data_IF_738646090045
#
_entry.id   IF_738646090045
#
_cell.length_a   1.000
_cell.length_b   1.000
_cell.length_c   1.000
_cell.angle_alpha   90.00
_cell.angle_beta   90.00
_cell.angle_gamma   90.00
#
_symmetry.space_group_name_H-M   'P 1'
#
loop_
_entity.id
_entity.type
_entity.pdbx_description
1 polymer ?
#
# COMPACT_ATOMS: atom_id res chain seq x y z
N UNK A 1 0.20 -0.30 2.31
CA UNK A 1 0.82 -0.59 2.81
C UNK A 1 2.48 -0.81 2.97
N UNK A 2 3.33 -0.25 1.85
CA UNK A 2 4.41 0.03 1.72
C UNK A 2 5.08 0.86 2.84
N UNK A 3 3.89 2.16 3.65
CA UNK A 3 3.90 3.47 4.39
C UNK A 3 3.63 2.63 5.99
N UNK A 4 3.16 1.48 5.92
CA UNK A 4 2.34 1.22 7.14
C UNK A 4 2.66 -0.34 7.83
N UNK A 5 3.64 -0.77 6.92
CA UNK A 5 3.58 -2.33 6.80
C UNK A 5 5.23 -2.68 7.48
N UNK A 6 5.39 -2.94 8.80
CA UNK A 6 6.77 -3.36 9.34
C UNK A 6 7.57 -4.33 8.76
N UNK A 7 8.40 -4.63 7.74
CA UNK A 7 9.44 -5.57 7.02
C UNK A 7 9.88 -6.72 8.10
N UNK A 8 10.68 -5.99 9.08
CA UNK A 8 11.46 -7.05 10.28
C UNK A 8 10.87 -7.57 10.98
N UNK A 9 9.10 -6.54 11.29
CA UNK A 9 8.48 -7.36 12.74
C UNK A 9 7.74 -8.95 11.84
N UNK A 10 7.20 -8.43 10.45
CA UNK A 10 6.57 -9.46 9.73
C UNK A 10 8.29 -11.07 9.74
N UNK A 11 8.94 -10.38 9.10
CA UNK A 11 10.03 -11.56 9.47
C UNK A 11 9.89 -12.40 10.73
N UNK A 12 10.00 -11.51 12.14
CA UNK A 12 10.16 -12.23 12.98
C UNK A 12 9.09 -12.75 13.17
N UNK A 13 7.92 -12.38 13.17
CA UNK A 13 6.31 -13.45 13.16
C UNK A 13 6.23 -14.69 12.80
N UNK A 14 6.41 -14.57 11.14
CA UNK A 14 6.48 -15.89 10.18
C UNK A 14 7.83 -16.51 10.42
N UNK A 15 8.64 -15.87 10.55
CA UNK A 15 10.31 -16.49 10.67
C UNK A 15 10.52 -17.25 9.36
N UNK A 16 10.83 -16.56 8.45
CA UNK A 16 10.67 -16.57 6.93
C UNK A 16 10.89 -15.42 6.30
N UNK A 17 11.60 -15.34 5.15
CA UNK A 17 11.95 -13.83 4.53
C UNK A 17 10.53 -13.42 4.06
N UNK A 18 10.50 -12.01 4.11
CA UNK A 18 9.35 -11.46 3.46
C UNK A 18 10.00 -10.28 2.37
N UNK A 19 8.98 -10.16 1.55
CA UNK A 19 9.61 -9.39 0.16
C UNK A 19 8.15 -8.45 0.08
N UNK A 20 8.67 -6.98 -0.23
CA UNK A 20 7.94 -5.84 -0.71
C UNK A 20 7.63 -6.05 -1.23
N UNK A 21 6.35 -6.32 -2.22
CA UNK A 21 6.03 -5.51 -3.51
C UNK A 21 5.51 -4.66 -3.59
N UNK A 22 4.92 -3.66 -2.82
CA UNK A 22 4.26 -2.35 -2.69
C UNK A 22 4.97 -1.58 -3.03
N UNK A 23 4.19 -0.69 -4.13
CA UNK A 23 4.44 0.67 -4.64
C UNK A 23 3.93 1.73 -4.02
N UNK A 24 3.91 2.65 -3.48
CA UNK A 24 3.23 4.18 -2.59
C UNK A 24 3.27 4.45 -4.11
N UNK A 25 1.71 5.18 -3.67
CA UNK A 25 1.15 5.91 -5.13
C UNK A 25 -0.15 5.03 -5.73
N UNK A 26 -0.53 4.71 -5.15
CA UNK A 26 -2.13 4.19 -5.64
C UNK A 26 -2.21 3.20 -6.50
N UNK A 27 -1.22 2.51 -6.42
CA UNK A 27 -1.31 0.69 -7.45
C UNK A 27 -1.92 0.16 -6.99
N UNK A 28 -3.13 -0.41 -7.92
CA UNK A 28 -3.59 -1.54 -7.29
C UNK A 28 -3.01 -2.91 -7.09
N UNK A 29 -2.39 -3.54 -6.44
CA UNK A 29 -1.82 -4.86 -6.31
C UNK A 29 -2.05 -5.83 -6.85
N UNK A 30 -3.30 -5.97 -7.66
CA UNK A 30 -3.71 -7.15 -8.44
C UNK A 30 -3.20 -7.55 -9.52
N UNK A 31 -2.19 -6.70 -10.14
CA UNK A 31 -1.44 -7.47 -11.03
C UNK A 31 -0.15 -8.22 -10.64
N UNK A 32 0.46 -7.61 -9.56
CA UNK A 32 1.37 -8.55 -8.68
C UNK A 32 0.52 -10.01 -8.07
N UNK A 33 -0.45 -9.73 -7.69
CA UNK A 33 -1.52 -11.09 -7.41
C UNK A 33 -1.38 -11.75 -8.67
N UNK A 34 -1.59 -11.80 -9.75
CA UNK A 34 -2.17 -12.16 -10.54
C UNK A 34 -0.27 -12.77 -11.25
N UNK A 35 0.44 -12.44 -11.51
CA UNK A 35 1.75 -12.83 -11.71
C UNK A 35 2.07 -13.65 -10.77
N UNK A 36 1.99 -13.73 -9.45
CA UNK A 36 2.41 -14.84 -8.37
C UNK A 36 1.41 -16.05 -8.46
N UNK A 37 0.25 -15.40 -9.21
CA UNK A 37 -0.92 -16.26 -8.97
C UNK A 37 -0.16 -17.21 -10.77
N UNK A 38 0.00 -16.57 -11.61
CA UNK A 38 0.70 -17.18 -12.49
C UNK A 38 1.64 -18.16 -12.30
N UNK A 39 3.05 -18.19 -11.14
CA UNK A 39 3.95 -18.68 -10.99
C UNK A 39 3.93 -19.95 -10.10
N UNK A 40 4.00 -20.96 -10.94
CA UNK A 40 2.88 -22.50 -10.97
C UNK A 40 4.09 -22.61 -9.63
N UNK A 41 5.17 -22.28 -9.24
CA UNK A 41 5.77 -22.57 -8.09
C UNK A 41 6.10 -21.82 -6.66
N UNK A 42 5.08 -20.60 -6.88
CA UNK A 42 4.39 -19.87 -5.87
C UNK A 42 3.67 -20.43 -4.69
N UNK A 43 4.00 -20.68 -3.38
CA UNK A 43 2.76 -21.23 -2.41
C UNK A 43 3.46 -20.86 -1.45
N UNK A 44 3.83 -19.03 -1.55
CA UNK A 44 4.03 -18.34 -0.16
C UNK A 44 2.49 -18.12 0.39
N UNK A 45 2.79 -17.07 1.23
CA UNK A 45 1.90 -16.28 2.01
C UNK A 45 2.17 -15.05 1.02
N UNK A 46 0.27 -14.33 0.75
CA UNK A 46 0.33 -12.76 -0.45
C UNK A 46 -0.36 -12.16 0.91
N UNK A 47 0.28 -10.88 1.29
CA UNK A 47 -0.78 -10.12 2.24
C UNK A 47 -1.09 -8.86 1.46
N UNK A 48 -2.25 -8.35 1.13
CA UNK A 48 -2.37 -7.56 0.07
C UNK A 48 -3.31 -5.94 0.46
N UNK A 49 -2.75 -5.10 0.77
CA UNK A 49 -3.46 -3.92 1.09
C UNK A 49 -4.34 -3.53 -0.02
N UNK A 50 -5.32 -3.34 -0.29
CA UNK A 50 -6.33 -3.67 -1.12
C UNK A 50 -7.58 -1.71 -0.53
N UNK A 51 -7.49 -1.42 -1.75
CA UNK A 51 -8.37 -0.18 -1.72
C UNK A 51 -9.53 -0.49 -2.42
N UNK A 52 -11.28 -1.20 -2.28
CA UNK A 52 -12.11 -1.58 -3.58
C UNK A 52 -12.72 0.06 -4.01
N UNK A 53 -11.97 1.29 -3.26
CA UNK A 53 -12.64 2.06 -4.16
C UNK A 53 -11.72 2.86 -5.23
N UNK A 54 -10.47 1.81 -4.95
CA UNK A 54 -9.47 2.04 -6.28
C UNK A 54 -9.93 0.84 -7.63
N UNK A 55 -10.59 0.16 -7.57
CA UNK A 55 -10.80 -0.67 -8.65
C UNK A 55 -11.19 -0.18 -9.76
N UNK A 56 -11.88 1.24 -9.69
CA UNK A 56 -12.20 1.40 -10.85
C UNK A 56 -11.07 2.46 -11.72
N UNK A 57 -9.84 2.42 -11.31
CA UNK A 57 -8.98 2.87 -12.11
C UNK A 57 -7.89 1.89 -12.50
N UNK A 58 -7.79 2.05 -13.86
CA UNK A 58 -6.94 1.49 -14.51
C UNK A 58 -5.44 1.17 -13.85
N UNK A 59 -4.51 0.20 -13.48
CA UNK A 59 -3.13 0.88 -13.15
C UNK A 59 -2.48 0.96 -13.96
N UNK A 60 -1.46 2.09 -13.91
CA UNK A 60 -0.69 3.12 -14.63
C UNK A 60 0.78 2.93 -14.75
N UNK A 61 1.22 1.74 -14.14
CA UNK A 61 2.05 1.22 -13.47
C UNK A 61 2.90 -0.05 -13.44
N UNK A 62 2.06 -0.99 -14.71
CA UNK A 62 2.46 -2.18 -14.53
C UNK A 62 3.63 -2.51 -14.74
N UNK A 63 4.45 -2.26 -15.50
CA UNK A 63 5.63 -2.81 -16.38
C UNK A 63 7.20 -3.16 -15.14
N UNK A 64 6.80 -1.80 -14.27
CA UNK A 64 7.67 -1.69 -13.21
C UNK A 64 7.59 -2.80 -11.91
N UNK A 65 6.45 -3.47 -12.02
CA UNK A 65 6.42 -4.48 -11.23
C UNK A 65 6.48 -5.60 -11.55
N UNK A 66 6.30 -5.90 -12.45
CA UNK A 66 6.64 -6.76 -13.44
C UNK A 66 8.31 -7.77 -13.48
N UNK A 67 9.15 -6.64 -14.18
CA UNK A 67 10.28 -6.31 -14.00
C UNK A 67 11.13 -6.21 -12.54
N UNK A 68 10.78 -5.61 -11.62
CA UNK A 68 11.21 -6.05 -10.20
C UNK A 68 11.35 -7.00 -9.74
N UNK A 69 9.63 -8.01 -9.96
CA UNK A 69 9.58 -9.95 -9.73
C UNK A 69 10.44 -10.27 -10.35
N UNK A 70 10.36 -9.99 -11.81
CA UNK A 70 11.59 -10.95 -12.65
C UNK A 70 12.98 -10.36 -12.84
N UNK A 71 12.93 -9.70 -11.71
CA UNK A 71 14.74 -9.31 -11.38
C UNK A 71 15.25 -9.83 -10.27
N UNK A 72 14.89 -10.18 -9.18
CA UNK A 72 14.77 -10.77 -8.22
C UNK A 72 14.95 -12.46 -8.29
N UNK A 73 13.95 -12.55 -9.82
CA UNK A 73 14.66 -14.04 -10.16
C UNK A 73 16.52 -14.18 -10.66
N UNK A 74 16.31 -13.06 -10.65
CA UNK A 74 17.69 -13.03 -11.23
C UNK A 74 18.84 -12.71 -10.41
N UNK A 75 19.21 -13.31 -9.98
CA UNK A 75 20.24 -13.17 -9.26
C UNK A 75 21.37 -12.04 -9.44
N UNK A 76 21.54 -11.37 -10.74
CA UNK A 76 22.48 -9.86 -10.70
C UNK A 76 21.30 -9.02 -10.80
N UNK A 77 19.63 -8.77 -11.18
CA UNK A 77 19.06 -7.99 -10.85
C UNK A 77 18.76 -7.61 -9.20
N UNK A 78 18.79 -8.55 -8.23
CA UNK A 78 18.38 -8.18 -6.94
C UNK A 78 19.81 -7.88 -6.42
N UNK A 79 21.13 -7.90 -7.05
CA UNK A 79 22.03 -7.64 -6.75
C UNK A 79 22.25 -5.75 -6.96
N UNK A 80 21.98 -5.52 -8.40
CA UNK A 80 21.35 -3.74 -8.73
C UNK A 80 20.56 -3.54 -7.86
N UNK A 81 19.18 -4.09 -7.48
CA UNK A 81 18.19 -3.24 -6.80
C UNK A 81 18.46 -3.21 -5.44
N UNK A 82 19.39 -3.88 -5.16
CA UNK A 82 20.01 -3.93 -3.59
C UNK A 82 21.09 -2.67 -3.68
N UNK A 83 21.96 -3.09 -4.15
CA UNK A 83 22.90 -1.48 -4.76
C UNK A 83 22.07 -0.64 -4.59
N UNK A 84 21.55 -0.39 -5.63
CA UNK A 84 20.82 1.29 -5.61
C UNK A 84 20.36 1.28 -4.23
N UNK A 85 18.94 0.58 -3.72
CA UNK A 85 18.23 0.79 -2.35
C UNK A 85 19.29 1.30 -1.15
N UNK A 86 20.67 0.85 -1.32
CA UNK A 86 21.38 1.10 -0.26
C UNK A 86 22.31 2.01 -0.01
N UNK A 87 22.44 2.54 -1.70
CA UNK A 87 22.75 3.84 -2.07
C UNK A 87 21.76 4.80 -2.04
N UNK A 88 20.46 4.80 -2.31
CA UNK A 88 19.73 5.91 -1.94
C UNK A 88 19.15 5.80 -0.34
N UNK A 89 19.01 4.87 0.65
CA UNK A 89 18.95 4.70 1.61
C UNK A 89 20.30 5.54 2.60
N UNK A 90 21.47 5.89 1.92
CA UNK A 90 22.40 6.24 2.53
C UNK A 90 22.73 7.87 2.00
N UNK A 91 22.69 8.04 0.57
CA UNK A 91 22.84 9.31 -0.11
C UNK A 91 21.33 10.29 -0.25
N UNK A 92 21.60 11.02 0.45
CA UNK A 92 20.13 11.92 0.84
C UNK A 92 19.68 12.56 -0.91
N UNK A 93 21.11 12.92 -1.24
CA UNK A 93 21.01 13.81 -2.73
C UNK A 93 20.51 13.16 -3.69
N UNK A 94 20.26 11.23 -3.82
CA UNK A 94 19.19 10.33 -4.77
C UNK A 94 18.28 10.47 -3.93
N UNK A 95 17.98 10.39 -3.17
CA UNK A 95 16.10 10.46 -2.71
C UNK A 95 15.05 11.09 -3.67
N UNK A 96 14.20 10.42 -4.12
CA UNK A 96 13.26 11.14 -5.03
C UNK A 96 12.56 12.58 -4.64
N UNK A 97 12.49 12.86 -3.45
CA UNK A 97 12.17 13.87 -2.57
C UNK A 97 13.49 15.02 -2.59
N UNK A 98 14.61 14.67 -2.90
CA UNK A 98 15.82 15.89 -2.41
C UNK A 98 16.84 15.80 -3.68
N UNK A 99 16.68 15.04 -4.91
CA UNK A 99 17.36 15.18 -6.19
C UNK A 99 17.85 16.76 -6.21
N UNK A 100 19.15 16.46 -6.45
CA UNK A 100 20.28 17.97 -6.50
C UNK A 100 19.06 19.00 -7.26
N UNK A 101 18.29 18.81 -8.12
CA UNK A 101 17.61 20.07 -9.30
C UNK A 101 16.69 20.36 -8.45
N UNK A 102 15.47 19.51 -7.88
CA UNK A 102 14.95 19.65 -6.90
C UNK A 102 15.05 20.84 -5.47
N UNK A 103 16.48 20.21 -5.45
CA UNK A 103 16.98 21.60 -4.40
C UNK A 103 17.19 22.56 -4.33
N UNK A 104 18.28 22.81 -5.92
CA UNK A 104 18.33 24.19 -6.54
C UNK A 104 17.28 24.66 -6.47
N UNK A 105 16.31 24.18 -7.66
CA UNK A 105 15.13 24.46 -7.59
C UNK A 105 14.21 25.28 -6.47
N UNK A 106 14.32 24.49 -5.62
CA UNK A 106 13.82 24.83 -4.03
C UNK A 106 14.39 26.23 -3.32
N UNK A 107 15.15 26.00 -3.53
CA UNK A 107 16.34 27.26 -3.09
C UNK A 107 16.40 28.71 -3.91
N UNK A 108 16.03 28.47 -4.79
CA UNK A 108 16.03 29.68 -6.24
C UNK A 108 14.51 29.83 -5.87
N UNK A 109 13.70 29.15 -5.27
CA UNK A 109 12.48 29.75 -5.13
C UNK A 109 11.93 30.47 -3.59
N UNK A 110 12.91 29.84 -2.66
CA UNK A 110 12.85 30.51 -1.33
C UNK A 110 12.05 29.34 -0.69
N UNK A 111 11.61 28.79 -1.49
CA UNK A 111 11.16 27.44 -0.93
C UNK A 111 11.72 26.30 -0.57
N UNK A 112 11.37 25.63 1.12
CA UNK A 112 12.03 24.44 1.32
C UNK A 112 11.38 23.76 1.27
N UNK A 113 12.11 22.43 0.95
CA UNK A 113 11.38 20.93 0.65
C UNK A 113 10.57 21.07 1.56
N UNK A 114 9.39 20.11 1.65
CA UNK A 114 8.34 19.35 2.54
C UNK A 114 9.01 18.95 3.68
N UNK A 115 8.97 19.15 4.84
CA UNK A 115 9.92 18.41 5.77
C UNK A 115 9.32 16.95 6.17
N UNK A 116 8.45 16.37 5.43
CA UNK A 116 8.04 14.99 5.50
C UNK A 116 9.52 14.05 5.00
N UNK A 117 10.13 14.03 6.22
CA UNK A 117 11.14 12.64 5.91
C UNK A 117 10.92 11.42 5.21
N UNK A 118 10.30 11.29 4.35
CA UNK A 118 9.78 9.89 3.49
C UNK A 118 11.81 8.87 3.43
N UNK A 119 11.91 8.10 3.64
CA UNK A 119 13.01 7.49 3.35
C UNK A 119 12.92 6.35 3.26
N UNK A 120 13.04 5.28 2.46
CA UNK A 120 13.16 4.34 1.41
C UNK A 120 13.91 3.08 2.00
N UNK A 121 14.35 2.15 2.45
CA UNK A 121 14.66 0.83 3.34
C UNK A 121 15.23 0.18 2.26
N UNK A 122 16.20 -0.83 2.71
CA UNK A 122 16.86 -1.97 1.96
C UNK A 122 15.69 -2.83 1.34
N UNK A 123 14.47 -2.81 1.93
CA UNK A 123 13.12 -3.51 1.82
C UNK A 123 12.20 -3.19 1.83
N UNK A 124 12.75 -2.05 0.98
CA UNK A 124 11.71 -1.14 0.13
C UNK A 124 10.41 -0.78 0.70
N UNK A 125 10.78 -0.54 2.35
CA UNK A 125 9.51 0.19 2.90
C UNK A 125 9.86 1.47 2.98
N UNK A 126 8.99 2.23 3.22
CA UNK A 126 8.89 3.62 3.03
C UNK A 126 8.81 4.00 4.57
N UNK A 127 9.40 4.67 5.30
CA UNK A 127 9.47 5.06 6.09
C UNK A 127 8.92 7.02 6.62
N UNK A 128 7.99 7.21 7.08
CA UNK A 128 6.93 8.59 6.71
C UNK A 128 7.37 9.32 8.57
N UNK A 129 8.18 10.20 9.21
CA UNK A 129 7.92 10.96 9.90
C UNK A 129 7.49 12.44 9.54
N UNK A 130 6.26 11.76 10.93
CA UNK A 130 5.32 13.45 11.11
C UNK A 130 5.49 14.47 11.56
N UNK A 131 6.67 13.96 12.66
CA UNK A 131 7.05 14.58 14.11
C UNK A 131 7.00 16.41 13.57
N UNK A 132 7.62 16.54 12.63
CA UNK A 132 8.15 17.92 11.83
C UNK A 132 6.92 19.02 11.40
N UNK A 133 5.86 18.45 11.15
CA UNK A 133 4.96 18.56 10.19
C UNK A 133 3.64 19.26 10.90
N UNK A 134 3.10 20.58 10.33
CA UNK A 134 1.97 21.31 10.85
C UNK A 134 0.52 20.32 10.32
N UNK A 135 0.49 19.25 11.04
CA UNK A 135 -0.53 18.21 10.62
C UNK A 135 -2.15 18.87 10.20
N UNK A 136 -2.27 19.93 11.08
CA UNK A 136 -3.70 20.81 10.55
C UNK A 136 -3.87 21.11 9.12
N UNK A 137 -2.09 21.65 8.86
CA UNK A 137 -2.04 22.47 7.21
C UNK A 137 -2.22 21.38 6.73
N UNK A 138 -1.46 20.36 6.87
CA UNK A 138 -1.42 19.34 5.72
C UNK A 138 -2.75 18.76 5.62
N UNK A 139 -3.43 18.55 6.16
CA UNK A 139 -4.62 17.40 6.06
C UNK A 139 -5.72 18.81 5.69
N UNK A 140 -5.88 20.34 5.40
CA UNK A 140 -6.46 21.00 5.22
C UNK A 140 -5.91 20.86 3.64
N UNK A 141 -4.78 20.86 3.31
CA UNK A 141 -4.26 20.95 1.94
C UNK A 141 -4.63 19.75 0.73
N UNK A 142 -4.62 18.26 1.79
CA UNK A 142 -5.11 17.14 0.93
C UNK A 142 -6.34 17.25 0.98
N UNK A 143 -7.09 17.55 1.81
CA UNK A 143 -8.74 17.81 1.93
C UNK A 143 -9.01 18.82 0.58
N UNK A 144 -8.44 19.67 0.55
CA UNK A 144 -9.01 20.85 -0.85
C UNK A 144 -8.88 19.99 -2.02
N UNK A 145 -7.64 19.19 -2.20
CA UNK A 145 -6.90 18.29 -3.37
C UNK A 145 -7.68 17.38 -3.31
N UNK A 146 -8.57 16.26 -2.47
CA UNK A 146 -9.68 15.13 -2.45
C UNK A 146 -11.10 15.83 -3.23
N UNK A 147 -11.25 17.24 -2.81
CA UNK A 147 -12.61 17.76 -3.31
C UNK A 147 -12.55 18.06 -4.57
N UNK A 148 -11.26 18.67 -4.97
CA UNK A 148 -11.37 19.20 -6.42
C UNK A 148 -11.60 18.12 -7.56
N UNK A 149 -10.49 16.72 -6.93
CA UNK A 149 -10.94 15.80 -7.96
C UNK A 149 -12.12 14.45 -8.18
N UNK A 150 -12.93 15.09 -6.69
CA UNK A 150 -14.36 13.96 -6.54
C UNK A 150 -15.51 14.57 -7.05
N UNK A 151 -15.78 16.22 -7.14
CA UNK A 151 -16.87 16.66 -7.28
C UNK A 151 -17.45 16.51 -8.52
N UNK A 152 -16.69 15.34 -9.56
CA UNK A 152 -17.08 15.32 -10.93
C UNK A 152 -17.60 13.67 -11.12
N UNK A 153 -17.39 12.96 -10.02
CA UNK A 153 -17.40 11.40 -10.04
C UNK A 153 -19.01 10.69 -9.00
N UNK A 154 -19.76 10.83 -9.48
CA UNK A 154 -20.88 9.73 -9.29
C UNK A 154 -20.64 8.97 -8.88
N UNK A 155 -19.97 8.84 -7.69
CA UNK A 155 -19.56 7.70 -7.21
C UNK A 155 -21.24 6.62 -5.76
N UNK A 156 -20.68 5.53 -5.08
CA UNK A 156 -21.85 4.63 -4.20
C UNK A 156 -22.14 3.85 -4.86
N UNK A 157 -22.11 3.66 -6.47
CA UNK A 157 -22.32 2.35 -6.45
C UNK A 157 -21.49 1.56 -7.42
N UNK A 158 -20.60 0.29 -7.16
CA UNK A 158 -19.80 -0.13 -8.25
C UNK A 158 -19.92 -0.77 -9.56
N UNK A 159 -18.84 0.09 -10.39
CA UNK A 159 -19.86 -0.23 -12.04
C UNK A 159 -19.36 -1.54 -12.63
N UNK A 160 -19.67 -1.92 -13.75
CA UNK A 160 -19.24 -3.59 -14.22
C UNK A 160 -17.50 -3.78 -14.06
N UNK A 161 -17.27 -2.73 -14.24
CA UNK A 161 -15.61 -2.55 -14.50
C UNK A 161 -15.04 -3.09 -13.19
N UNK A 162 -15.53 -2.75 -11.54
CA UNK A 162 -15.09 -2.85 -10.71
C UNK A 162 -15.71 -4.11 -9.86
N UNK A 163 -16.77 -4.95 -10.71
CA UNK A 163 -17.09 -6.01 -10.46
C UNK A 163 -16.05 -7.07 -11.28
N UNK A 164 -15.67 -6.85 -12.50
CA UNK A 164 -14.83 -7.82 -13.16
C UNK A 164 -13.43 -7.39 -12.46
N UNK A 165 -13.20 -6.63 -11.98
CA UNK A 165 -11.94 -6.22 -10.86
C UNK A 165 -12.26 -7.18 -10.07
N UNK A 166 -12.72 -7.81 -8.94
CA UNK A 166 -12.98 -8.40 -7.90
C UNK A 166 -12.79 -9.58 -8.50
N UNK A 167 -13.73 -10.28 -9.55
CA UNK A 167 -13.63 -11.21 -10.12
C UNK A 167 -12.65 -11.97 -10.24
N UNK A 168 -11.20 -10.95 -10.63
CA UNK A 168 -10.28 -11.52 -11.22
C UNK A 168 -8.94 -11.38 -9.48
N UNK A 169 -9.34 -10.73 -8.50
CA UNK A 169 -8.95 -10.71 -7.29
C UNK A 169 -8.87 -12.38 -6.81
N UNK A 170 -10.47 -12.39 -6.93
CA UNK A 170 -10.98 -13.98 -6.16
C UNK A 170 -10.16 -14.90 -7.16
N UNK A 171 -10.11 -15.06 -8.66
CA UNK A 171 -9.17 -15.84 -9.60
C UNK A 171 -7.52 -16.28 -9.63
N UNK A 172 -6.96 -15.02 -8.98
CA UNK A 172 -5.96 -15.31 -8.35
C UNK A 172 -6.05 -15.44 -7.17
N UNK A 173 -6.42 -15.35 -6.25
CA UNK A 173 -5.83 -15.74 -4.92
C UNK A 173 -6.88 -17.12 -5.20
N UNK A 174 -7.55 -17.70 -5.44
CA UNK A 174 -7.66 -19.17 -5.86
C UNK A 174 -6.75 -20.28 -6.24
N UNK A 175 -6.16 -19.37 -7.39
CA UNK A 175 -5.30 -19.90 -8.11
C UNK A 175 -3.82 -20.80 -7.19
N UNK A 176 -3.54 -19.74 -6.30
CA UNK A 176 -2.47 -19.51 -5.03
C UNK A 176 -2.77 -20.81 -3.56
N UNK A 177 -4.45 -20.35 -3.78
CA UNK A 177 -4.71 -21.13 -2.71
C UNK A 177 -4.42 -22.85 -3.24
N UNK A 178 -5.29 -23.19 -4.60
CA UNK A 178 -5.19 -24.77 -5.03
C UNK A 178 -3.33 -25.02 -5.02
N UNK A 179 -2.28 -24.43 -4.84
CA UNK A 179 -1.17 -24.86 -4.67
C UNK A 179 -0.89 -24.82 -3.38
N UNK A 180 -1.44 -24.67 -2.12
CA UNK A 180 -1.93 -24.63 -1.09
C UNK A 180 -0.74 -23.60 -0.13
N UNK A 181 -0.91 -22.00 -1.15
CA UNK A 181 -0.58 -20.74 -1.03
C UNK A 181 -1.61 -19.66 0.26
N UNK A 182 -1.40 -18.99 0.66
CA UNK A 182 -2.63 -18.25 1.50
C UNK A 182 -2.64 -16.71 0.97
N UNK A 183 -3.89 -16.37 0.70
CA UNK A 183 -3.86 -14.72 0.28
C UNK A 183 -4.74 -14.18 2.02
N UNK A 184 -4.29 -12.97 2.05
CA UNK A 184 -4.62 -11.95 2.54
C UNK A 184 -5.00 -10.84 2.58
N UNK A 185 -6.63 -9.79 1.87
CA UNK A 185 -6.79 -9.23 1.87
C UNK A 185 -6.66 -7.98 2.80
N UNK A 186 -5.96 -6.94 2.73
CA UNK A 186 -6.37 -6.15 4.25
C UNK A 186 -6.88 -4.42 3.61
N UNK A 187 -7.99 -4.19 4.53
CA UNK A 187 -7.80 -2.36 4.18
C UNK A 187 -7.37 -1.86 5.28
N UNK A 188 -6.24 -1.19 5.06
CA UNK A 188 -5.53 -0.23 5.66
C UNK A 188 -6.42 0.94 6.86
N UNK A 189 -5.49 1.68 7.51
CA UNK A 189 -6.10 2.01 8.59
C UNK A 189 -6.37 3.58 7.61
N UNK A 190 -7.78 4.35 8.06
CA UNK A 190 -7.79 5.78 7.48
C UNK A 190 -8.22 6.17 8.95
N UNK A 191 -8.23 7.70 8.48
CA UNK A 191 -8.85 8.43 10.02
C UNK A 191 -9.37 10.17 9.15
N UNK A 192 -9.85 10.74 10.55
CA UNK A 192 -10.59 11.78 10.55
C UNK A 192 -11.25 11.65 9.16
N UNK A 193 -11.78 13.29 8.33
CA UNK A 193 -12.40 13.71 7.57
C UNK A 193 -12.13 12.43 6.23
N UNK A 194 -11.61 12.45 6.11
CA UNK A 194 -11.05 11.05 4.68
C UNK A 194 -11.79 10.08 4.68
N UNK A 195 -12.22 9.56 5.88
CA UNK A 195 -12.74 8.23 6.68
C UNK A 195 -14.43 8.57 6.19
N UNK A 196 -14.52 9.71 6.37
CA UNK A 196 -16.22 10.07 5.95
C UNK A 196 -16.81 10.10 4.63
N UNK A 197 -14.88 10.78 3.78
CA UNK A 197 -15.37 11.45 2.85
C UNK A 197 -15.11 9.89 1.95
N UNK A 198 -14.74 8.67 2.49
CA UNK A 198 -14.44 7.41 1.67
C UNK A 198 -15.38 7.01 1.67
N UNK A 199 -16.66 6.85 2.70
CA UNK A 199 -17.59 6.22 3.61
C UNK A 199 -18.48 6.71 2.42
N UNK A 200 -18.41 8.04 2.01
CA UNK A 200 -19.82 9.10 1.18
C UNK A 200 -19.61 8.35 0.05
N UNK A 201 -18.39 8.24 -0.79
CA UNK A 201 -17.97 7.65 -2.04
C UNK A 201 -17.61 6.38 -2.70
N UNK A 202 -17.47 5.45 -1.44
CA UNK A 202 -17.77 4.04 -1.61
C UNK A 202 -18.00 3.35 -0.45
N UNK A 203 -19.64 3.19 -0.38
CA UNK A 203 -20.19 2.89 1.30
C UNK A 203 -19.74 1.39 1.11
N UNK A 204 -19.16 0.90 2.44
CA UNK A 204 -18.77 -0.12 2.84
C UNK A 204 -19.31 -1.02 2.11
N UNK A 205 -20.75 -1.24 2.73
CA UNK A 205 -21.70 -2.07 2.37
C UNK A 205 -21.30 -2.72 0.92
N UNK A 206 -21.67 -1.57 0.56
CA UNK A 206 -21.38 -1.82 -1.83
C UNK A 206 -19.91 -2.21 -2.15
N UNK A 207 -19.32 -2.61 -1.66
CA UNK A 207 -17.80 -2.33 -2.04
C UNK A 207 -16.96 -2.93 -1.07
N UNK A 208 -16.53 -2.93 0.37
CA UNK A 208 -15.95 -4.02 1.09
C UNK A 208 -16.16 -5.21 1.25
N UNK A 209 -17.49 -4.95 1.57
CA UNK A 209 -18.48 -6.37 2.07
C UNK A 209 -18.81 -7.34 0.85
N UNK A 210 -18.82 -6.46 0.07
CA UNK A 210 -19.17 -7.33 -1.22
C UNK A 210 -17.74 -7.61 -1.83
N UNK A 211 -16.92 -7.52 -1.78
CA UNK A 211 -15.66 -7.65 -1.88
C UNK A 211 -14.97 -9.37 -1.46
N UNK A 212 -15.24 -8.50 -0.22
CA UNK A 212 -14.70 -9.18 0.97
C UNK A 212 -15.53 -10.85 0.66
N UNK A 213 -16.79 -10.47 0.67
CA UNK A 213 -17.94 -11.76 0.58
C UNK A 213 -17.37 -12.44 -0.70
N UNK A 214 -17.28 -12.38 -1.56
CA UNK A 214 -16.63 -12.68 -3.14
C UNK A 214 -15.53 -13.50 -2.86
N UNK A 215 -14.71 -12.95 -2.30
CA UNK A 215 -13.07 -13.31 -2.41
C UNK A 215 -13.35 -14.23 -0.74
N UNK A 216 -13.99 -14.26 0.09
CA UNK A 216 -13.82 -15.22 1.28
C UNK A 216 -13.50 -16.54 0.95
N UNK A 217 -14.22 -16.95 -0.01
CA UNK A 217 -13.69 -18.71 -0.11
C UNK A 217 -12.39 -19.20 -0.57
N UNK A 218 -11.69 -18.29 -1.20
CA UNK A 218 -10.32 -18.53 -0.78
C UNK A 218 -9.06 -17.88 -0.46
N UNK A 219 -9.85 -16.22 0.33
CA UNK A 219 -8.94 -15.18 0.82
C UNK A 219 -9.48 -15.22 2.18
N UNK A 220 -8.13 -15.00 3.45
CA UNK A 220 -8.94 -14.44 4.19
C UNK A 220 -8.68 -12.70 3.60
N UNK A 221 -9.99 -11.76 4.59
CA UNK A 221 -10.23 -10.19 4.76
C UNK A 221 -9.94 -9.64 5.70
N UNK A 222 -9.37 -8.46 5.88
CA UNK A 222 -9.51 -7.92 7.29
C UNK A 222 -9.66 -6.29 6.80
N UNK A 223 -10.69 -5.92 7.72
CA UNK A 223 -10.83 -4.89 7.57
C UNK A 223 -10.61 -3.84 8.89
N UNK A 224 -9.57 -2.91 9.20
CA UNK A 224 -9.20 -2.22 10.08
C UNK A 224 -10.16 -1.76 11.24
N UNK A 225 -11.59 -1.60 10.71
CA UNK A 225 -12.48 -1.11 11.43
C UNK A 225 -13.31 -2.04 12.35
N UNK A 226 -12.98 -3.77 11.92
CA UNK A 226 -13.89 -4.75 12.73
C UNK A 226 -12.79 -5.14 13.65
N UNK A 227 -11.37 -4.46 14.05
CA UNK A 227 -10.47 -4.52 14.82
C UNK A 227 -10.33 -3.76 15.94
N UNK A 228 -10.57 -3.43 17.49
CA UNK A 228 -10.27 -2.70 17.58
C UNK A 228 -8.76 -1.94 17.69
N UNK A 229 -7.81 -2.91 18.12
CA UNK A 229 -6.48 -2.63 18.22
C UNK A 229 -5.89 -2.32 16.90
N UNK A 230 -6.52 -2.81 15.79
CA UNK A 230 -6.05 -1.63 14.39
C UNK A 230 -6.86 -0.35 13.94
N UNK A 231 -8.73 -0.19 14.68
CA UNK A 231 -8.99 1.14 14.31
C UNK A 231 -8.17 2.04 15.40
N UNK A 232 -7.77 1.70 16.63
CA UNK A 232 -7.05 2.63 17.37
C UNK A 232 -5.64 3.24 16.54
N UNK A 233 -5.05 2.84 14.98
CA UNK A 233 -4.50 3.49 14.56
C UNK A 233 -4.77 5.26 14.01
N UNK A 234 -4.39 6.23 14.50
CA UNK A 234 -4.48 7.10 13.55
C UNK A 234 -3.66 7.45 12.64
N UNK A 235 -4.30 8.17 11.24
CA UNK A 235 -3.03 8.26 10.23
C UNK A 235 -3.02 10.06 10.46
N UNK A 236 -1.27 10.17 10.13
CA UNK A 236 -1.53 11.58 10.72
C UNK A 236 -1.96 12.67 9.20
N UNK A 237 -1.81 12.24 8.15
CA UNK A 237 -2.00 13.29 6.90
C UNK A 237 -3.44 12.06 6.46
N UNK A 238 -4.22 11.44 7.11
CA UNK A 238 -5.32 10.46 7.16
C UNK A 238 -5.56 9.12 6.37
N UNK A 239 -4.07 9.20 6.08
CA UNK A 239 -3.98 7.67 4.78
C UNK A 239 -2.90 6.74 5.35
N UNK A 240 -2.05 8.06 5.89
CA UNK A 240 -0.74 6.93 6.01
C UNK A 240 -0.24 6.58 7.34
N UNK A 241 -0.02 5.90 8.13
CA UNK A 241 0.50 5.59 9.54
C UNK A 241 2.19 6.36 9.60
N UNK A 242 2.29 6.94 10.65
CA UNK A 242 3.48 7.64 11.32
C UNK A 242 4.28 6.14 11.23
N UNK A 243 5.81 6.38 11.00
CA UNK A 243 6.91 5.39 11.27
C UNK A 243 6.78 4.96 12.44
N UNK A 244 6.32 5.48 13.23
CA UNK A 244 6.62 5.03 14.68
C UNK A 244 5.50 3.61 15.14
N UNK A 245 4.55 4.31 14.80
CA UNK A 245 2.99 3.26 15.02
C UNK A 245 3.26 1.78 13.50
N UNK A 246 3.96 1.94 13.04
CA UNK A 246 4.36 0.90 11.72
C UNK A 246 4.52 -0.76 12.44
N UNK A 247 5.89 -0.74 13.42
CA UNK A 247 5.56 -1.88 13.71
C UNK A 247 4.86 -2.48 14.96
N UNK A 248 4.19 -1.54 15.21
CA UNK A 248 2.59 -2.18 16.37
C UNK A 248 1.71 -2.38 15.33
N UNK A 249 1.48 -1.62 14.57
CA UNK A 249 0.14 -1.63 13.73
C UNK A 249 0.38 -3.16 13.12
N UNK A 250 2.03 -3.14 12.35
CA UNK A 250 2.32 -4.92 11.69
C UNK A 250 1.95 -5.78 12.98
N UNK A 251 2.40 -5.72 14.17
CA UNK A 251 2.26 -6.85 14.93
C UNK A 251 0.80 -7.16 15.40
N UNK A 252 -0.13 -5.83 15.62
CA UNK A 252 -1.51 -6.04 15.55
C UNK A 252 -2.34 -6.67 14.72
N UNK A 253 -1.94 -6.54 13.00
CA UNK A 253 -2.36 -6.57 12.02
C UNK A 253 -2.39 -8.51 12.22
N UNK A 254 -0.70 -8.65 12.15
CA UNK A 254 -0.25 -10.37 11.96
C UNK A 254 -1.36 -10.97 12.98
N UNK A 255 -1.57 -10.64 14.16
CA UNK A 255 -1.84 -11.93 15.07
C UNK A 255 -3.47 -12.31 14.97
N UNK A 256 -4.15 -11.30 13.66
CA UNK A 256 -5.48 -11.74 13.07
C UNK A 256 -5.08 -12.36 11.91
N UNK A 257 -3.79 -12.53 11.48
CA UNK A 257 -3.42 -13.13 10.25
C UNK A 257 -3.62 -14.98 10.58
N UNK A 258 -4.44 -15.90 10.06
CA UNK A 258 -4.54 -17.32 9.66
C UNK A 258 -3.53 -17.87 9.27
#
# INVERSE_FOLDING_TARGET
MQLGFDIPTARRHFNSPVLQLAIASGVNPLEALEELAADHLFKGRVIAGVDPGSFEFPALLHQQYLAYHQGNRAVFDGFEAWGRAEIESRLVIKRSSCNLRTTIGSLLRRQFPDPVARTMDVDRQIHSDFSQIDIPKLRRELLNHIDEKRAGRLLGRPSPTWAAVVNRYREAAEQIQQRGGKVTFVWMPISGPRATLDEAAYPRAQFWDVFAKTVTPVAQTIHFADYEDLRSFECPDMIHLDTADASRFTQSLLNHIQ
#
